data_IF_199827793553
#
_entry.id   IF_199827793553
#
_cell.length_a   1.000
_cell.length_b   1.000
_cell.length_c   1.000
_cell.angle_alpha   90.00
_cell.angle_beta   90.00
_cell.angle_gamma   90.00
#
_symmetry.space_group_name_H-M   'P 1'
#
loop_
_entity.id
_entity.type
_entity.pdbx_description
1 polymer ?
#
# COMPACT_ATOMS: atom_id res chain seq x y z
N UNK A 1 -2.58 3.37 -40.10
CA UNK A 1 -3.04 3.17 -40.70
C UNK A 1 -4.44 3.66 -40.04
N UNK A 2 -4.81 4.55 -41.25
CA UNK A 2 -5.83 5.44 -40.78
C UNK A 2 -7.54 4.42 -41.39
N UNK A 3 -8.17 3.97 -40.32
CA UNK A 3 -9.51 3.70 -40.70
C UNK A 3 -10.45 5.01 -40.85
N UNK A 4 -11.37 4.76 -41.56
CA UNK A 4 -13.00 5.81 -41.84
C UNK A 4 -13.97 5.13 -41.31
N UNK A 5 -14.62 5.40 -40.11
CA UNK A 5 -15.96 4.41 -39.77
C UNK A 5 -17.30 5.66 -40.37
N UNK A 6 -17.99 5.40 -41.31
CA UNK A 6 -19.37 5.84 -41.43
C UNK A 6 -20.40 5.41 -40.85
N UNK A 7 -21.22 6.29 -40.08
CA UNK A 7 -22.55 5.63 -39.55
C UNK A 7 -23.84 6.39 -40.48
N UNK A 8 -24.67 5.51 -40.41
CA UNK A 8 -25.99 6.32 -40.81
C UNK A 8 -27.26 5.74 -40.06
N UNK A 9 -27.69 7.07 -39.43
CA UNK A 9 -28.45 6.79 -38.21
C UNK A 9 -29.70 6.84 -39.09
N UNK A 10 -30.70 6.18 -38.56
CA UNK A 10 -31.96 6.36 -39.09
C UNK A 10 -32.85 6.75 -38.15
N UNK A 11 -33.79 8.16 -37.71
CA UNK A 11 -34.78 8.87 -36.93
C UNK A 11 -35.87 8.21 -36.81
N UNK A 12 -36.38 7.98 -35.64
CA UNK A 12 -38.00 7.59 -35.47
C UNK A 12 -39.11 9.11 -35.76
N UNK A 13 -38.93 9.31 -37.23
CA UNK A 13 -39.67 10.45 -37.32
C UNK A 13 -38.67 11.25 -39.10
N UNK A 14 -39.95 12.41 -39.05
CA UNK A 14 -39.54 12.68 -40.45
C UNK A 14 -38.00 13.94 -40.85
N UNK A 15 -37.79 14.27 -39.11
CA UNK A 15 -36.87 14.92 -39.28
C UNK A 15 -35.92 14.67 -37.96
N UNK A 16 -34.68 15.13 -37.63
CA UNK A 16 -33.94 14.93 -36.79
C UNK A 16 -34.23 15.36 -35.04
N UNK A 17 -34.63 14.89 -33.85
CA UNK A 17 -34.69 15.80 -32.77
C UNK A 17 -33.35 16.72 -32.60
N UNK A 18 -33.83 18.33 -31.81
CA UNK A 18 -32.45 18.79 -32.04
C UNK A 18 -31.52 18.05 -31.25
N UNK A 19 -30.11 18.40 -31.79
CA UNK A 19 -28.79 17.84 -31.17
C UNK A 19 -28.14 18.81 -31.18
N UNK A 20 -27.16 18.63 -30.52
CA UNK A 20 -25.98 19.63 -29.97
C UNK A 20 -24.97 18.41 -31.37
N UNK A 21 -24.44 19.08 -32.29
CA UNK A 21 -23.36 18.13 -32.95
C UNK A 21 -22.37 18.17 -32.24
N UNK A 22 -21.57 19.67 -31.82
CA UNK A 22 -20.01 19.74 -31.05
C UNK A 22 -19.93 18.74 -30.01
N UNK A 23 -21.16 18.76 -29.02
CA UNK A 23 -21.28 17.55 -28.05
C UNK A 23 -21.72 16.43 -28.40
N UNK A 24 -21.77 15.65 -29.64
CA UNK A 24 -22.13 14.52 -29.65
C UNK A 24 -20.58 14.36 -30.55
N UNK A 25 -19.96 14.79 -31.39
CA UNK A 25 -18.76 14.67 -31.45
C UNK A 25 -17.53 14.35 -30.71
N UNK A 26 -17.58 15.46 -29.80
CA UNK A 26 -16.50 15.09 -28.63
C UNK A 26 -17.10 14.02 -27.92
N UNK A 27 -17.90 13.09 -27.81
CA UNK A 27 -18.48 12.19 -27.18
C UNK A 27 -18.23 10.60 -27.62
N UNK A 28 -18.38 10.97 -29.17
CA UNK A 28 -17.87 9.83 -30.55
C UNK A 28 -16.19 9.57 -30.05
N UNK A 29 -15.50 10.74 -30.04
CA UNK A 29 -14.43 11.26 -30.38
C UNK A 29 -13.51 10.27 -28.81
N UNK A 30 -14.25 10.85 -27.40
CA UNK A 30 -13.71 10.07 -26.27
C UNK A 30 -14.01 8.82 -26.29
N UNK A 31 -14.83 7.99 -27.13
CA UNK A 31 -15.55 6.51 -27.49
C UNK A 31 -14.73 6.04 -28.34
N UNK A 32 -14.39 6.77 -29.45
CA UNK A 32 -13.19 5.92 -30.41
C UNK A 32 -11.88 5.87 -29.96
N UNK A 33 -11.15 6.67 -28.80
CA UNK A 33 -10.20 6.94 -28.35
C UNK A 33 -9.52 5.60 -28.06
N UNK A 34 -8.09 5.46 -28.73
CA UNK A 34 -7.86 3.85 -27.84
C UNK A 34 -6.97 4.09 -26.44
N UNK A 35 -6.65 3.66 -25.62
CA UNK A 35 -5.56 3.50 -24.33
C UNK A 35 -4.69 4.51 -24.63
N UNK A 36 -4.15 4.46 -25.57
CA UNK A 36 -2.55 4.84 -25.64
C UNK A 36 -2.91 6.31 -26.29
N UNK A 37 -3.99 7.21 -26.64
CA UNK A 37 -4.44 8.15 -26.98
C UNK A 37 -5.08 8.92 -25.64
N UNK A 38 -5.37 8.05 -24.71
CA UNK A 38 -5.66 8.83 -23.79
C UNK A 38 -4.70 8.94 -22.39
N UNK A 39 -3.64 7.95 -22.77
CA UNK A 39 -2.33 7.99 -21.79
C UNK A 39 -1.18 8.93 -22.33
N UNK A 40 -1.13 9.45 -23.46
CA UNK A 40 -0.66 10.85 -24.28
C UNK A 40 -1.55 12.27 -23.43
N UNK A 41 -2.59 11.93 -23.64
CA UNK A 41 -3.35 13.32 -22.86
C UNK A 41 -2.79 13.26 -21.45
N UNK A 42 -3.26 12.08 -20.67
CA UNK A 42 -2.85 11.95 -18.91
C UNK A 42 -1.02 11.83 -18.73
N UNK A 43 -0.48 11.87 -19.51
CA UNK A 43 0.86 12.45 -19.40
C UNK A 43 1.16 13.59 -19.39
N UNK A 44 0.47 14.40 -20.67
CA UNK A 44 0.69 15.95 -20.41
C UNK A 44 0.21 16.88 -19.14
N UNK A 45 -1.35 16.00 -18.77
CA UNK A 45 -1.99 16.84 -17.32
C UNK A 45 -0.84 15.96 -16.56
N UNK A 46 -0.65 15.12 -16.35
CA UNK A 46 0.46 14.47 -14.80
C UNK A 46 1.85 14.90 -14.65
N UNK A 47 2.37 14.97 -15.40
CA UNK A 47 3.61 15.94 -16.20
C UNK A 47 4.64 17.34 -16.44
N UNK A 48 3.52 17.52 -17.37
CA UNK A 48 3.39 19.17 -17.56
C UNK A 48 4.17 18.52 -19.40
N UNK A 49 3.77 19.48 -20.33
CA UNK A 49 3.90 19.02 -21.88
C UNK A 49 5.46 18.27 -22.45
N UNK A 50 6.61 19.40 -21.83
CA UNK A 50 7.49 18.85 -22.48
C UNK A 50 8.30 17.27 -21.53
N UNK A 51 7.56 17.20 -20.38
CA UNK A 51 8.27 16.14 -19.95
C UNK A 51 7.33 14.97 -20.10
N UNK A 52 6.31 15.54 -20.59
CA UNK A 52 5.59 14.01 -21.19
C UNK A 52 5.91 13.43 -22.47
N UNK A 53 6.14 14.57 -23.28
CA UNK A 53 6.66 14.15 -24.81
C UNK A 53 7.90 12.87 -24.32
N UNK A 54 8.90 13.06 -23.38
CA UNK A 54 9.85 12.18 -23.16
C UNK A 54 9.71 11.02 -22.24
N UNK A 55 8.81 11.39 -21.67
CA UNK A 55 8.48 10.11 -20.90
C UNK A 55 7.14 8.87 -22.24
N UNK A 56 6.29 9.59 -22.98
CA UNK A 56 5.84 8.82 -23.86
C UNK A 56 6.65 7.94 -25.14
N UNK A 57 7.66 8.74 -25.62
CA UNK A 57 8.50 7.81 -26.25
C UNK A 57 8.98 6.75 -25.67
N UNK A 58 8.88 6.36 -24.21
CA UNK A 58 9.30 5.55 -23.60
C UNK A 58 8.29 4.76 -23.18
N UNK A 59 6.97 5.22 -22.95
CA UNK A 59 6.35 4.38 -22.19
C UNK A 59 4.59 4.33 -23.21
N UNK A 60 5.09 4.45 -24.00
CA UNK A 60 3.38 4.48 -24.95
C UNK A 60 3.45 3.39 -25.17
N UNK A 61 4.55 2.41 -26.07
CA UNK A 61 3.61 1.07 -26.04
C UNK A 61 4.63 0.07 -25.24
N UNK A 62 5.01 0.77 -24.14
CA UNK A 62 5.47 -0.06 -22.73
C UNK A 62 4.34 -1.04 -22.16
N UNK A 63 3.16 -0.67 -22.01
CA UNK A 63 2.56 -1.46 -21.25
C UNK A 63 1.48 -2.49 -21.69
N UNK A 64 1.80 -3.51 -21.33
CA UNK A 64 1.02 -4.98 -21.70
C UNK A 64 -0.50 -4.85 -22.12
N UNK A 65 -0.97 -5.98 -23.07
CA UNK A 65 -2.25 -5.91 -23.32
C UNK A 65 -3.38 -5.87 -22.10
N UNK A 66 -2.58 -6.92 -21.18
CA UNK A 66 -3.30 -7.27 -19.89
C UNK A 66 -3.68 -6.24 -18.92
N UNK A 67 -2.47 -5.21 -19.19
CA UNK A 67 -2.61 -4.00 -17.64
C UNK A 67 -3.55 -2.99 -18.19
N UNK A 68 -3.78 -2.86 -19.98
CA UNK A 68 -4.72 -2.00 -20.45
C UNK A 68 -6.09 -2.44 -20.05
N UNK A 69 -6.07 -3.74 -20.10
CA UNK A 69 -7.66 -4.04 -19.84
C UNK A 69 -8.15 -3.81 -18.29
N UNK A 70 -7.39 -4.19 -17.66
CA UNK A 70 -7.49 -3.94 -16.03
C UNK A 70 -7.12 -2.56 -15.51
N UNK A 71 -6.65 -1.14 -16.09
CA UNK A 71 -6.15 -0.09 -15.46
C UNK A 71 -6.40 0.96 -16.51
N UNK A 72 -6.71 2.02 -16.01
CA UNK A 72 -7.18 3.42 -17.07
C UNK A 72 -5.83 4.18 -17.08
N UNK A 73 -5.50 5.00 -18.30
CA UNK A 73 -4.46 5.66 -18.05
C UNK A 73 -4.23 6.74 -17.25
N UNK A 74 -4.93 7.07 -16.61
CA UNK A 74 -4.66 7.78 -15.57
C UNK A 74 -3.91 7.46 -14.42
N UNK A 75 -4.51 5.81 -14.35
CA UNK A 75 -4.30 4.92 -13.13
C UNK A 75 -2.40 4.78 -13.70
N UNK A 76 -2.33 4.80 -14.73
CA UNK A 76 -0.95 4.44 -15.79
C UNK A 76 0.07 5.81 -15.56
N UNK A 77 -0.35 6.70 -15.63
CA UNK A 77 0.32 8.17 -15.48
C UNK A 77 0.95 7.93 -13.84
N UNK A 78 0.22 7.69 -12.76
CA UNK A 78 0.50 7.25 -11.26
C UNK A 78 1.87 5.95 -10.96
N UNK A 79 1.91 5.37 -11.65
CA UNK A 79 2.11 4.15 -12.02
C UNK A 79 3.83 4.36 -12.59
N UNK A 80 4.01 5.38 -13.57
CA UNK A 80 4.81 5.52 -14.15
C UNK A 80 5.42 6.39 -13.06
N UNK A 81 4.77 7.49 -12.33
CA UNK A 81 5.32 7.92 -11.22
C UNK A 81 6.17 6.51 -10.17
N UNK A 82 5.86 5.78 -10.11
CA UNK A 82 6.16 4.96 -9.30
C UNK A 82 7.50 4.35 -10.32
N UNK A 83 7.72 3.87 -10.99
CA UNK A 83 8.98 3.36 -11.78
C UNK A 83 9.47 3.82 -12.21
N UNK A 84 9.51 5.41 -12.21
CA UNK A 84 11.05 7.12 -12.38
C UNK A 84 11.22 7.10 -10.65
N UNK A 85 10.44 6.18 -9.77
CA UNK A 85 11.52 6.47 -8.46
C UNK A 85 12.39 5.14 -8.47
N UNK A 86 12.50 4.30 -9.29
CA UNK A 86 13.47 3.05 -9.23
C UNK A 86 14.45 3.53 -9.90
N UNK A 87 15.99 3.20 -9.19
CA UNK A 87 16.90 2.94 -9.66
C UNK A 87 17.72 1.88 -9.55
N UNK A 88 19.57 2.10 -9.73
CA UNK A 88 20.50 0.90 -9.41
C UNK A 88 20.28 0.95 -8.01
N UNK A 89 20.25 1.70 -6.89
CA UNK A 89 20.24 1.57 -5.40
C UNK A 89 18.67 1.48 -4.87
N UNK A 90 17.83 1.78 -5.20
CA UNK A 90 16.34 1.49 -4.62
C UNK A 90 15.53 0.90 -6.28
N UNK A 91 15.25 -0.58 -6.19
CA UNK A 91 14.55 -1.17 -7.12
C UNK A 91 13.32 -1.96 -6.79
N UNK A 92 12.82 -0.83 -5.59
CA UNK A 92 11.61 -1.40 -5.26
C UNK A 92 10.85 0.06 -4.76
N UNK A 93 9.43 0.10 -5.37
CA UNK A 93 9.11 1.23 -5.03
C UNK A 93 7.19 0.40 -4.64
N UNK A 94 6.73 1.00 -3.84
CA UNK A 94 5.30 0.55 -3.62
C UNK A 94 3.88 1.05 -3.59
N UNK A 95 2.40 1.28 -3.65
CA UNK A 95 1.67 1.97 -3.95
C UNK A 95 0.52 1.48 -3.31
N UNK A 96 0.09 1.81 -2.52
CA UNK A 96 -1.57 1.65 -1.69
C UNK A 96 -2.45 2.24 -1.93
N UNK A 97 -3.54 1.83 -2.79
CA UNK A 97 -5.25 2.07 -2.77
C UNK A 97 -6.08 1.39 -2.92
N UNK A 98 -7.58 1.68 -2.93
CA UNK A 98 -8.63 0.68 -2.56
C UNK A 98 -9.13 1.38 -4.30
N UNK A 99 -9.57 0.24 -4.79
CA UNK A 99 -10.56 0.17 -6.01
C UNK A 99 -11.38 1.04 -5.69
N UNK A 100 -11.80 1.86 -6.67
CA UNK A 100 -14.01 2.31 -6.54
C UNK A 100 -14.52 1.55 -6.55
N UNK A 101 -14.88 -0.03 -7.22
CA UNK A 101 -15.60 -0.52 -7.45
C UNK A 101 -15.62 -2.07 -6.26
N UNK A 102 -14.91 -2.00 -5.25
CA UNK A 102 -14.94 -2.79 -3.91
C UNK A 102 -15.73 -2.01 -3.28
N UNK A 103 -16.96 -2.40 -2.60
CA UNK A 103 -17.49 -1.89 -1.26
C UNK A 103 -17.41 -2.41 -0.10
N UNK A 104 -16.87 -3.70 -0.14
CA UNK A 104 -16.37 -4.00 0.70
C UNK A 104 -14.72 -4.33 1.43
N UNK A 105 -14.60 -2.90 1.71
CA UNK A 105 -13.42 -3.08 2.33
C UNK A 105 -12.49 -3.41 2.07
N UNK A 106 -12.21 -4.26 0.85
CA UNK A 106 -10.65 -4.43 0.21
C UNK A 106 -9.65 -3.59 0.01
N UNK A 107 -8.03 -3.86 -0.33
CA UNK A 107 -7.20 -2.75 -0.42
C UNK A 107 -6.22 -3.28 -1.67
N UNK A 108 -5.79 -2.62 -2.44
CA UNK A 108 -5.07 -3.44 -3.17
C UNK A 108 -3.29 -2.69 -3.02
N UNK A 109 -2.13 -3.74 -3.14
CA UNK A 109 -1.29 -3.27 -3.07
C UNK A 109 0.07 -3.42 -4.43
N UNK A 110 0.85 -2.47 -5.21
CA UNK A 110 0.81 -2.48 -6.25
C UNK A 110 2.62 -2.28 -5.95
N UNK A 111 3.11 -3.34 -5.91
CA UNK A 111 4.72 -3.50 -5.96
C UNK A 111 5.32 -3.16 -7.40
N UNK A 112 6.06 -2.28 -7.33
CA UNK A 112 7.03 -1.84 -8.69
C UNK A 112 8.62 -2.12 -8.36
N UNK A 113 8.99 -3.20 -9.35
CA UNK A 113 10.55 -3.70 -9.32
C UNK A 113 10.81 -3.11 -10.46
N UNK A 114 12.44 -3.28 -10.74
CA UNK A 114 12.93 -2.93 -11.73
C UNK A 114 13.81 -4.28 -12.37
N UNK A 115 13.60 -4.32 -13.40
CA UNK A 115 14.06 -5.38 -14.39
C UNK A 115 13.77 -6.61 -14.13
N UNK A 116 13.08 -7.22 -12.70
CA UNK A 116 12.99 -8.72 -12.73
C UNK A 116 11.54 -8.76 -11.74
N UNK A 117 10.99 -10.05 -12.14
CA UNK A 117 9.76 -10.37 -11.52
C UNK A 117 10.22 -10.73 -9.54
N UNK A 118 9.15 -10.22 -8.74
CA UNK A 118 9.56 -10.54 -7.61
C UNK A 118 8.94 -12.32 -7.62
N UNK A 119 9.47 -12.88 -6.49
CA UNK A 119 9.21 -14.57 -6.39
C UNK A 119 8.39 -14.24 -5.16
N UNK A 120 6.93 -14.73 -5.98
CA UNK A 120 5.70 -14.79 -5.14
C UNK A 120 6.61 -15.34 -3.03
N UNK A 121 7.05 -16.58 -3.01
CA UNK A 121 7.93 -16.94 -1.54
C UNK A 121 8.27 -15.89 -1.14
N UNK A 122 9.59 -14.87 -1.49
CA UNK A 122 9.78 -13.72 -1.06
C UNK A 122 9.00 -12.69 -0.44
N UNK A 123 7.65 -11.99 -1.19
CA UNK A 123 7.03 -11.30 -0.63
C UNK A 123 5.69 -11.63 0.42
N UNK A 124 5.26 -13.10 0.33
CA UNK A 124 3.76 -13.55 0.76
C UNK A 124 4.02 -13.30 2.29
N UNK A 125 5.34 -13.74 3.04
CA UNK A 125 5.49 -14.01 3.86
C UNK A 125 5.51 -12.35 4.60
N UNK A 126 6.14 -11.49 4.10
CA UNK A 126 6.09 -10.11 4.76
C UNK A 126 4.42 -9.39 4.82
N UNK A 127 4.10 -9.69 3.74
CA UNK A 127 2.97 -9.40 3.52
C UNK A 127 1.62 -10.28 5.11
N UNK A 128 1.62 -11.55 5.24
CA UNK A 128 1.60 -12.78 6.42
C UNK A 128 1.64 -11.85 7.58
N UNK A 129 3.08 -11.54 8.08
CA UNK A 129 3.39 -10.97 9.18
C UNK A 129 2.90 -9.82 9.46
N UNK A 130 2.58 -8.86 8.65
CA UNK A 130 2.00 -7.61 8.81
C UNK A 130 0.80 -7.74 9.26
N UNK A 131 -0.17 -8.95 8.93
CA UNK A 131 -1.31 -9.46 9.40
C UNK A 131 -2.39 -8.72 8.29
N UNK A 132 -1.80 -9.22 7.19
CA UNK A 132 -2.84 -9.00 5.89
C UNK A 132 -2.85 -10.50 5.57
N UNK A 133 -3.49 -10.85 4.81
CA UNK A 133 -3.75 -11.76 3.66
C UNK A 133 -4.10 -11.56 2.37
N UNK A 134 -3.29 -12.29 1.45
CA UNK A 134 -3.23 -11.92 0.06
C UNK A 134 -4.64 -13.09 -0.52
N UNK A 135 -5.49 -12.29 -1.16
CA UNK A 135 -6.68 -13.14 -1.81
C UNK A 135 -6.02 -13.59 -3.42
N UNK A 136 -5.28 -12.52 -4.29
CA UNK A 136 -4.83 -12.94 -5.31
C UNK A 136 -3.81 -12.29 -5.66
N UNK A 137 -2.80 -12.04 -6.55
CA UNK A 137 -1.42 -11.03 -7.42
C UNK A 137 -1.97 -11.59 -9.28
N UNK A 138 -1.82 -9.92 -9.78
CA UNK A 138 -1.43 -10.45 -10.92
C UNK A 138 -0.40 -9.57 -11.30
N UNK A 139 0.50 -9.99 -11.99
CA UNK A 139 1.69 -9.26 -12.56
C UNK A 139 1.23 -8.74 -13.71
N UNK A 140 1.97 -7.73 -14.33
CA UNK A 140 1.95 -7.08 -15.68
C UNK A 140 3.63 -6.78 -15.60
N UNK A 141 4.16 -6.67 -16.59
CA UNK A 141 5.54 -6.45 -17.72
C UNK A 141 5.34 -5.11 -18.34
N UNK A 142 6.18 -4.15 -18.11
CA UNK A 142 6.22 -3.07 -18.61
C UNK A 142 7.31 -3.11 -19.28
N UNK A 143 7.23 -3.04 -20.99
CA UNK A 143 8.74 -3.03 -21.83
C UNK A 143 8.81 -1.68 -21.91
N UNK A 144 9.59 -0.61 -21.12
CA UNK A 144 10.47 0.36 -21.83
C UNK A 144 12.07 0.07 -22.97
N UNK A 145 12.12 1.13 -24.32
CA UNK A 145 13.34 0.57 -24.71
C UNK A 145 14.43 0.55 -24.30
N UNK A 146 14.48 0.79 -23.24
CA UNK A 146 15.51 0.73 -22.30
C UNK A 146 15.93 -0.19 -21.31
N UNK A 147 14.54 -0.53 -20.50
CA UNK A 147 14.63 -0.81 -19.15
C UNK A 147 12.77 -1.72 -19.00
N UNK A 148 13.15 -3.32 -18.34
CA UNK A 148 12.23 -3.51 -18.24
C UNK A 148 11.22 -3.70 -16.53
N UNK A 149 9.97 -2.87 -16.43
CA UNK A 149 9.93 -3.31 -15.46
C UNK A 149 8.95 -3.92 -14.99
N UNK A 150 8.56 -4.39 -13.80
CA UNK A 150 7.38 -5.64 -13.06
C UNK A 150 6.28 -4.65 -12.33
N UNK A 151 5.19 -4.52 -12.21
CA UNK A 151 4.28 -4.17 -11.60
C UNK A 151 3.35 -5.64 -11.18
N UNK A 152 3.20 -5.87 -9.75
CA UNK A 152 2.71 -6.67 -9.28
C UNK A 152 1.35 -6.13 -8.73
N UNK A 153 -0.23 -6.39 -8.36
CA UNK A 153 -1.01 -5.82 -8.24
C UNK A 153 -1.38 -6.71 -7.11
N UNK A 154 -1.39 -6.97 -5.90
CA UNK A 154 -1.93 -7.83 -4.96
C UNK A 154 -3.30 -7.50 -4.64
N UNK A 155 -4.40 -7.92 -4.54
CA UNK A 155 -5.33 -7.69 -3.55
C UNK A 155 -5.25 -8.61 -2.11
N UNK A 156 -5.68 -7.31 -1.38
CA UNK A 156 -5.31 -7.57 -0.01
C UNK A 156 -6.61 -7.74 0.91
N UNK A 157 -6.56 -8.85 1.54
CA UNK A 157 -7.91 -8.75 2.91
C UNK A 157 -7.42 -8.60 4.17
N UNK A 158 -7.49 -7.61 5.23
CA UNK A 158 -7.29 -7.64 6.42
C UNK A 158 -8.27 -8.20 7.37
N UNK A 159 -7.65 -8.87 8.55
CA UNK A 159 -8.47 -10.01 9.19
C UNK A 159 -9.68 -9.37 10.15
N UNK A 160 -8.93 -7.93 10.15
CA UNK A 160 -9.89 -7.60 11.31
C UNK A 160 -10.70 -6.33 10.46
N UNK A 161 -12.13 -6.02 10.67
CA UNK A 161 -12.89 -5.09 10.53
C UNK A 161 -12.44 -3.76 11.21
N UNK A 162 -12.59 -2.83 10.43
CA UNK A 162 -12.09 -1.29 11.33
C UNK A 162 -10.82 -0.55 10.94
N UNK A 163 -9.85 -1.19 10.80
CA UNK A 163 -8.50 -0.91 10.18
C UNK A 163 -8.60 0.04 9.12
N UNK A 164 -8.49 1.43 9.53
CA UNK A 164 -8.23 2.11 7.93
C UNK A 164 -6.50 2.21 7.38
N UNK A 165 -6.31 1.20 6.64
CA UNK A 165 -4.96 0.86 5.66
C UNK A 165 -4.54 2.71 5.68
N UNK A 166 -6.01 3.38 4.86
CA UNK A 166 -5.26 4.31 4.21
C UNK A 166 -4.03 5.80 5.22
N UNK A 167 -5.22 5.65 6.31
CA UNK A 167 -4.06 6.49 7.12
C UNK A 167 -2.71 6.51 7.55
N UNK A 168 -2.50 4.42 7.04
CA UNK A 168 -1.54 4.11 7.70
C UNK A 168 -0.57 3.40 6.37
N UNK A 169 -0.55 4.50 5.42
CA UNK A 169 0.01 3.98 4.01
C UNK A 169 1.67 4.54 4.37
N UNK A 170 1.89 5.95 4.99
CA UNK A 170 3.23 6.08 4.85
C UNK A 170 4.08 5.40 6.07
N UNK A 171 3.23 4.86 6.88
CA UNK A 171 4.02 4.12 8.27
C UNK A 171 4.14 2.59 7.39
N UNK A 172 3.23 2.04 6.85
CA UNK A 172 2.93 0.80 6.27
C UNK A 172 4.26 0.59 5.25
N UNK A 173 4.48 1.59 4.56
CA UNK A 173 4.98 2.09 3.01
C UNK A 173 6.37 2.00 3.58
N UNK A 174 6.80 2.59 4.43
CA UNK A 174 8.30 2.64 4.82
C UNK A 174 8.75 1.31 5.53
N UNK A 175 7.93 0.69 6.65
CA UNK A 175 8.13 -0.51 7.39
C UNK A 175 8.40 -2.07 6.23
N UNK A 176 7.85 -1.55 5.06
CA UNK A 176 7.86 -2.90 4.28
C UNK A 176 8.74 -2.70 3.45
N UNK A 177 9.18 -1.62 3.22
CA UNK A 177 10.73 -1.00 2.19
C UNK A 177 11.91 -1.48 3.14
N UNK A 178 11.77 -1.28 4.79
CA UNK A 178 12.69 -1.45 5.58
C UNK A 178 13.16 -2.80 6.02
N UNK A 179 12.02 -3.78 5.63
CA UNK A 179 11.65 -5.09 6.05
C UNK A 179 12.21 -5.57 4.83
N UNK A 180 12.61 -5.16 3.02
CA UNK A 180 12.81 -5.78 2.13
C UNK A 180 14.29 -5.20 1.92
N UNK A 181 14.58 -4.47 2.79
CA UNK A 181 16.03 -4.13 2.61
C UNK A 181 16.78 -4.83 3.35
N UNK A 182 16.28 -5.74 4.08
CA UNK A 182 16.47 -6.44 5.13
C UNK A 182 17.15 -5.61 6.45
N UNK A 183 16.47 -3.89 6.64
CA UNK A 183 17.36 -3.60 8.01
C UNK A 183 16.23 -3.18 9.19
N UNK A 184 15.33 -3.90 9.37
CA UNK A 184 13.96 -4.67 10.28
C UNK A 184 13.56 -6.22 10.02
N UNK A 185 13.41 -6.81 11.08
CA UNK A 185 13.31 -7.82 10.88
C UNK A 185 11.87 -8.40 10.30
N UNK A 186 11.92 -9.51 9.81
CA UNK A 186 10.35 -10.20 9.27
C UNK A 186 9.99 -11.53 10.12
N UNK A 187 9.09 -10.70 11.30
CA UNK A 187 8.96 -11.95 11.86
C UNK A 187 7.03 -11.37 12.62
N UNK A 188 6.22 -12.00 13.87
CA UNK A 188 5.07 -12.12 14.28
C UNK A 188 4.95 -10.56 14.62
N UNK A 189 5.77 -10.00 14.78
CA UNK A 189 6.07 -8.57 15.43
C UNK A 189 5.27 -7.49 14.72
N UNK A 190 5.72 -7.46 12.97
CA UNK A 190 5.21 -6.61 11.66
C UNK A 190 3.60 -6.59 11.95
N UNK A 191 3.04 -7.15 13.03
CA UNK A 191 1.31 -6.97 12.56
C UNK A 191 1.01 -5.95 13.38
N UNK A 192 2.04 -5.49 14.64
CA UNK A 192 1.59 -4.46 15.37
C UNK A 192 1.88 -2.59 14.43
N UNK A 193 2.45 -2.87 13.47
CA UNK A 193 2.40 -2.02 12.39
C UNK A 193 0.97 -1.73 12.51
N UNK A 194 0.24 -2.51 11.57
CA UNK A 194 -1.39 -2.66 11.23
C UNK A 194 -1.81 -2.19 12.35
N UNK A 195 -2.26 -3.39 13.27
CA UNK A 195 -2.90 -3.35 14.46
C UNK A 195 -3.30 -2.46 15.62
N UNK A 196 -1.59 -1.49 15.65
CA UNK A 196 -1.78 -0.74 16.89
C UNK A 196 -0.98 0.66 16.37
N UNK A 197 -0.40 1.06 15.16
CA UNK A 197 0.24 2.10 14.37
C UNK A 197 1.48 2.40 14.58
N UNK A 198 1.98 1.54 14.75
CA UNK A 198 3.40 1.67 15.08
C UNK A 198 4.61 1.64 14.03
N UNK A 199 5.14 2.71 13.91
CA UNK A 199 6.60 2.30 13.30
C UNK A 199 7.25 1.28 13.31
N UNK A 200 8.10 0.85 12.46
CA UNK A 200 9.29 -0.37 12.49
C UNK A 200 10.29 0.05 13.27
N UNK A 201 10.93 0.97 14.00
CA UNK A 201 11.83 1.28 15.48
C UNK A 201 10.74 1.21 16.71
N UNK A 202 9.31 1.35 16.73
CA UNK A 202 9.06 0.98 17.76
C UNK A 202 8.54 -0.47 17.89
N UNK A 203 8.70 -1.27 16.67
CA UNK A 203 8.30 -2.79 16.67
C UNK A 203 9.26 -3.52 16.83
N UNK A 204 10.30 -2.88 16.51
CA UNK A 204 12.16 -3.12 16.64
C UNK A 204 12.25 -3.37 18.25
N UNK A 205 11.84 -2.10 19.13
CA UNK A 205 12.04 -1.98 20.77
C UNK A 205 11.31 -2.89 20.83
N UNK A 206 9.71 -3.33 20.83
CA UNK A 206 9.21 -3.93 21.56
C UNK A 206 9.34 -5.63 21.00
N UNK A 207 10.13 -5.85 20.10
CA UNK A 207 11.00 -6.90 19.59
C UNK A 207 12.28 -7.33 20.81
N UNK A 208 13.19 -6.33 21.00
CA UNK A 208 13.84 -5.83 21.98
C UNK A 208 13.12 -6.55 23.33
N UNK A 209 12.49 -5.76 23.85
CA UNK A 209 11.98 -6.40 25.24
C UNK A 209 11.25 -8.02 24.94
N UNK A 210 10.44 -8.17 23.96
CA UNK A 210 10.61 -9.79 24.16
C UNK A 210 11.49 -10.63 23.69
N UNK A 211 12.86 -10.54 23.38
CA UNK A 211 13.92 -10.65 23.19
C UNK A 211 14.71 -11.09 24.58
N UNK A 212 14.27 -9.89 25.35
CA UNK A 212 15.22 -10.16 26.74
C UNK A 212 14.60 -10.96 27.88
N UNK A 213 13.15 -10.45 27.43
CA UNK A 213 12.20 -11.29 28.32
C UNK A 213 12.52 -13.19 28.58
N UNK A 214 12.83 -13.63 26.94
CA UNK A 214 13.17 -14.66 26.66
C UNK A 214 14.16 -15.18 27.38
N UNK A 215 15.20 -14.04 27.59
CA UNK A 215 16.73 -14.43 28.16
C UNK A 215 16.40 -14.66 29.95
N UNK A 216 15.64 -14.35 30.55
CA UNK A 216 15.33 -14.28 31.73
C UNK A 216 14.65 -15.63 32.04
N UNK A 217 14.32 -15.92 30.81
CA UNK A 217 13.71 -17.31 30.74
C UNK A 217 11.91 -17.27 31.17
N UNK A 218 11.49 -15.95 30.89
CA UNK A 218 10.33 -16.13 30.68
C UNK A 218 9.30 -16.91 29.64
N UNK A 219 8.40 -17.66 30.56
CA UNK A 219 7.98 -18.67 29.78
C UNK A 219 6.85 -18.72 28.63
N UNK A 220 6.97 -17.51 28.21
CA UNK A 220 5.90 -17.31 26.88
C UNK A 220 6.42 -17.31 25.51
N UNK A 221 6.18 -17.62 24.52
CA UNK A 221 6.63 -17.92 23.18
C UNK A 221 6.75 -16.23 22.97
N UNK A 222 8.12 -15.85 21.50
CA UNK A 222 7.30 -14.61 21.35
C UNK A 222 6.76 -14.57 19.82
N UNK A 223 5.98 -15.08 19.31
CA UNK A 223 4.75 -15.34 18.68
C UNK A 223 3.49 -15.04 19.70
N UNK A 224 3.47 -15.59 20.67
CA UNK A 224 2.79 -15.18 21.86
C UNK A 224 2.87 -14.03 22.23
N UNK A 225 3.32 -13.81 22.65
CA UNK A 225 3.87 -11.80 23.27
C UNK A 225 3.17 -11.05 21.99
N UNK A 226 3.95 -10.89 20.68
CA UNK A 226 3.39 -10.49 19.68
C UNK A 226 2.13 -10.48 19.28
N UNK A 227 1.29 -11.52 19.33
CA UNK A 227 -0.15 -11.72 19.07
C UNK A 227 -1.04 -10.88 20.60
N UNK A 228 -0.81 -11.08 21.61
CA UNK A 228 -1.04 -10.17 22.98
C UNK A 228 -0.83 -9.10 22.59
N UNK A 229 0.37 -8.56 22.15
CA UNK A 229 0.31 -7.21 21.65
C UNK A 229 -0.14 -6.47 20.78
N UNK A 230 -0.41 -7.24 19.90
CA UNK A 230 -1.58 -7.38 18.75
C UNK A 230 -3.24 -7.00 19.12
N UNK A 231 -3.80 -8.19 19.92
CA UNK A 231 -5.04 -7.79 21.01
C UNK A 231 -5.05 -6.61 21.38
N UNK A 232 -4.35 -6.10 22.01
CA UNK A 232 -4.53 -4.91 23.13
C UNK A 232 -3.49 -3.67 22.77
N UNK A 233 -4.17 -3.11 21.60
CA UNK A 233 -3.62 -2.05 20.84
C UNK A 233 -3.32 -0.61 21.95
N UNK A 234 -4.03 -0.25 22.43
CA UNK A 234 -4.52 0.93 23.09
C UNK A 234 -3.09 0.78 24.55
N UNK A 235 -3.06 -0.34 24.65
CA UNK A 235 -2.00 -0.67 26.07
C UNK A 235 -0.95 -0.86 25.27
N UNK A 236 -0.38 -1.56 23.94
CA UNK A 236 0.78 -1.18 23.20
C UNK A 236 0.85 0.17 22.75
N UNK A 237 0.00 0.85 22.52
CA UNK A 237 0.68 1.96 22.13
C UNK A 237 0.74 3.16 23.22
N UNK A 238 0.84 2.38 24.66
CA UNK A 238 0.76 3.24 25.67
C UNK A 238 2.42 3.26 26.47
N UNK A 239 2.25 1.49 26.15
CA UNK A 239 3.40 1.30 26.50
C UNK A 239 5.11 2.17 25.97
N UNK A 240 4.54 2.43 24.37
CA UNK A 240 5.40 2.73 23.45
C UNK A 240 5.71 4.08 23.80
N UNK A 241 4.60 5.17 24.54
CA UNK A 241 4.48 6.35 24.50
C UNK A 241 5.01 6.33 25.77
N UNK A 242 4.95 5.66 26.73
CA UNK A 242 6.03 5.74 28.03
C UNK A 242 7.04 5.58 28.22
N UNK A 243 7.85 4.34 26.36
CA UNK A 243 9.38 4.14 26.21
C UNK A 243 9.65 5.87 26.20
N UNK A 244 8.92 6.32 25.23
CA UNK A 244 9.19 7.71 24.86
C UNK A 244 9.20 9.03 25.65
N UNK A 245 8.10 8.95 26.90
CA UNK A 245 8.42 9.88 27.59
C UNK A 245 9.33 9.60 28.43
N UNK A 246 10.46 8.05 29.26
CA UNK A 246 11.42 8.19 29.97
C UNK A 246 12.85 8.23 29.28
N UNK A 247 12.80 8.19 27.91
CA UNK A 247 13.63 7.93 27.11
C UNK A 247 14.24 9.16 26.08
N UNK A 248 13.30 9.57 25.37
CA UNK A 248 13.39 10.69 25.01
C UNK A 248 14.60 12.02 25.21
N UNK A 249 15.45 12.39 24.65
CA UNK A 249 16.68 13.32 25.90
C UNK A 249 16.12 14.47 25.22
N UNK A 250 15.05 14.85 24.03
CA UNK A 250 14.34 16.30 24.18
C UNK A 250 13.59 16.30 25.23
N UNK A 251 12.83 15.46 25.88
CA UNK A 251 11.90 16.02 26.69
C UNK A 251 12.22 15.83 27.81
N UNK A 252 11.55 17.23 28.80
CA UNK A 252 11.77 16.68 30.04
C UNK A 252 10.57 15.77 30.37
N UNK A 253 10.69 15.02 31.65
CA UNK A 253 9.54 13.71 31.53
C UNK A 253 8.72 14.73 32.77
N UNK A 254 7.99 15.23 32.49
CA UNK A 254 6.30 15.65 32.43
C UNK A 254 5.13 14.63 32.00
N UNK A 255 4.44 14.23 32.77
CA UNK A 255 3.20 13.78 32.41
C UNK A 255 3.45 12.04 32.74
N UNK A 256 4.75 11.73 32.98
CA UNK A 256 4.61 10.16 33.17
C UNK A 256 3.69 9.13 34.15
N UNK A 257 3.56 10.09 35.41
CA UNK A 257 2.55 9.45 36.09
C UNK A 257 1.02 9.51 35.62
N UNK A 258 0.71 9.77 34.73
CA UNK A 258 -0.61 10.26 33.95
C UNK A 258 -0.90 9.01 32.98
N UNK A 259 0.79 9.11 31.93
CA UNK A 259 0.73 7.61 31.52
C UNK A 259 0.67 6.60 31.54
N UNK A 260 0.97 6.46 33.23
CA UNK A 260 1.00 5.45 34.07
C UNK A 260 -0.19 4.92 34.72
N UNK A 261 -1.25 5.70 35.20
CA UNK A 261 -2.41 5.88 35.42
C UNK A 261 -3.11 5.19 34.10
N UNK A 262 -3.13 6.17 33.08
CA UNK A 262 -3.92 5.72 31.54
C UNK A 262 -3.39 3.66 31.61
N UNK A 263 -1.89 3.46 32.08
CA UNK A 263 -1.60 2.09 31.33
C UNK A 263 -2.57 1.09 32.42
N UNK A 264 -2.74 1.73 33.69
CA UNK A 264 -3.12 0.78 34.70
C UNK A 264 -4.35 0.13 34.43
N UNK A 265 -5.28 1.76 34.26
CA UNK A 265 -6.93 1.45 33.57
C UNK A 265 -6.64 0.73 32.65
N UNK A 266 -6.01 0.43 31.87
CA UNK A 266 -5.98 -0.34 30.69
C UNK A 266 -5.73 -1.46 30.59
N UNK A 267 -4.61 -1.61 31.68
CA UNK A 267 -4.56 -3.11 32.56
C UNK A 267 -5.68 -3.68 33.09
N UNK A 268 -6.55 -2.57 33.58
CA UNK A 268 -7.70 -3.98 34.54
C UNK A 268 -8.76 -4.13 33.24
N UNK A 269 -8.77 -3.93 32.36
CA UNK A 269 -9.75 -4.21 30.94
C UNK A 269 -9.34 -5.47 30.41
N UNK A 270 -8.08 -6.38 30.99
CA UNK A 270 -7.30 -7.30 30.22
C UNK A 270 -8.08 -8.80 31.08
N UNK A 271 -8.97 -9.44 30.10
CA UNK A 271 -9.91 -10.47 30.48
C UNK A 271 -8.74 -12.09 30.87
N UNK A 272 -7.81 -11.55 29.93
CA UNK A 272 -6.74 -13.29 30.34
C UNK A 272 -5.40 -12.62 31.34
N UNK A 273 -5.70 -13.84 32.28
CA UNK A 273 -4.67 -14.01 33.32
C UNK A 273 -3.52 -13.81 32.53
N UNK A 274 -3.23 -14.89 31.58
CA UNK A 274 -1.84 -15.05 31.12
C UNK A 274 -1.38 -13.75 30.45
N UNK A 275 -2.33 -12.84 29.75
CA UNK A 275 -2.22 -11.89 29.06
C UNK A 275 -1.67 -10.70 29.96
N UNK A 276 -2.79 -10.30 30.95
CA UNK A 276 -2.37 -9.81 32.54
C UNK A 276 -0.76 -9.79 32.59
N UNK A 277 -0.68 -11.29 33.08
CA UNK A 277 0.66 -11.16 33.71
C UNK A 277 1.86 -10.96 32.48
N UNK A 278 1.63 -10.83 31.34
CA UNK A 278 2.91 -11.12 30.20
C UNK A 278 2.89 -9.24 30.20
N UNK A 279 1.35 -8.72 29.83
CA UNK A 279 1.63 -6.71 29.84
C UNK A 279 2.17 -6.37 31.14
N UNK A 280 1.98 -6.56 32.20
CA UNK A 280 2.92 -5.96 33.59
C UNK A 280 4.01 -6.44 33.70
N UNK A 281 4.57 -7.19 32.53
CA UNK A 281 6.14 -7.78 33.04
C UNK A 281 7.15 -6.55 31.86
#
# INVERSE_FOLDING_TARGET
VLARIQLILRFNGDAPSQYDLKRLESKVARLARSWRDELQEAMVEGFGEERANHLIDQFHDAFSASYREDFNARTAVFDVHHLLTLDSGNDLSLSLYRPLEEQAGGMNLKLFHRESQIPLSDVLPMMENLGLRVIGERPYDINAPQQRYWIHDFELEHSREGVNLSEMRDTFSEAFKRIWAGEADNDAFNRLIISAGLDWREVAMLRGYARYLKQIRFGMSQDYIAATLANYPAITQTLVELFRLRFDPAQQPSNLDDCLARLNEHLEGVASLNDDQLLRR
#
